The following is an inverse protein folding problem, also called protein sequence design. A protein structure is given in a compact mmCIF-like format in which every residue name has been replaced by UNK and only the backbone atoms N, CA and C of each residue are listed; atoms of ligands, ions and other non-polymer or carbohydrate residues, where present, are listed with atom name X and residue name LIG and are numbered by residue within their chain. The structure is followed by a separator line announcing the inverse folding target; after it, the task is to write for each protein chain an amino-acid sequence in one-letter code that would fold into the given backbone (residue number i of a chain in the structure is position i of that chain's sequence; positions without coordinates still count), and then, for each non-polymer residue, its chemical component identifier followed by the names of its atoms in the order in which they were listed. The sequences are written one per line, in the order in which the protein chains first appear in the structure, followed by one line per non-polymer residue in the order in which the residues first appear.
data_IF_022675210346
#
_entry.id   IF_022675210346
#
_cell.length_a   1.000
_cell.length_b   1.000
_cell.length_c   1.000
_cell.angle_alpha   90.00
_cell.angle_beta   90.00
_cell.angle_gamma   90.00
#
_symmetry.space_group_name_H-M   'P 1'
#
loop_
_entity.id
_entity.type
_entity.pdbx_description
1 polymer ?
#
# COMPACT_ATOMS: atom_id res chain seq x y z
N UNK A 1 1.61 -7.13 -27.82
CA UNK A 1 1.80 -7.71 -26.65
C UNK A 1 2.12 -6.57 -25.11
N UNK A 2 1.70 -7.58 -24.04
CA UNK A 2 1.76 -6.95 -23.00
C UNK A 2 2.21 -7.40 -21.87
N UNK A 3 2.51 -6.58 -20.47
CA UNK A 3 2.64 -7.59 -19.52
C UNK A 3 2.01 -7.07 -17.87
N UNK A 4 1.61 -7.38 -17.33
CA UNK A 4 0.96 -6.88 -16.05
C UNK A 4 1.80 -7.22 -14.67
N UNK A 5 2.29 -7.11 -13.81
CA UNK A 5 3.33 -7.45 -12.42
C UNK A 5 2.12 -6.51 -11.28
N UNK A 6 2.53 -7.88 -10.50
CA UNK A 6 1.94 -7.35 -9.24
C UNK A 6 2.93 -7.74 -7.82
N UNK A 7 3.55 -6.26 -7.29
CA UNK A 7 4.70 -7.27 -6.38
C UNK A 7 3.83 -6.56 -4.69
N UNK A 8 4.02 -7.73 -4.21
CA UNK A 8 3.25 -7.86 -2.72
C UNK A 8 4.63 -8.35 -1.59
N UNK A 9 4.84 -7.49 -0.90
CA UNK A 9 5.72 -8.06 0.50
C UNK A 9 5.04 -8.79 0.85
N UNK A 10 5.75 -10.03 1.76
CA UNK A 10 5.25 -10.98 2.16
C UNK A 10 6.40 -11.04 3.55
N UNK A 11 5.41 -11.87 4.38
CA UNK A 11 5.82 -12.76 5.91
C UNK A 11 5.62 -14.18 5.83
N UNK A 12 6.16 -14.76 5.66
CA UNK A 12 6.09 -16.10 5.07
C UNK A 12 5.19 -16.66 3.81
N UNK A 13 4.05 -17.04 4.40
CA UNK A 13 3.35 -17.35 3.41
C UNK A 13 2.02 -16.57 3.31
N UNK A 14 2.24 -15.03 4.00
CA UNK A 14 1.07 -14.34 4.08
C UNK A 14 1.59 -12.57 3.44
N UNK A 15 0.96 -12.03 2.76
CA UNK A 15 0.77 -10.78 1.56
C UNK A 15 0.25 -9.92 3.06
N UNK A 16 1.66 -9.29 3.05
CA UNK A 16 0.83 -7.52 3.81
C UNK A 16 0.62 -6.40 3.06
N UNK A 17 1.61 -6.11 1.88
CA UNK A 17 1.58 -4.77 1.40
C UNK A 17 2.09 -5.03 -0.41
N UNK A 18 0.83 -4.52 -0.87
CA UNK A 18 1.05 -4.41 -2.19
C UNK A 18 -0.08 -3.17 -2.58
N UNK A 19 -0.76 -3.68 -4.57
CA UNK A 19 -0.62 -2.17 -4.87
C UNK A 19 -2.54 -1.74 -3.63
N UNK A 20 -3.33 -2.40 -3.42
CA UNK A 20 -4.48 -2.57 -2.59
C UNK A 20 -4.04 -1.62 -1.71
N UNK A 21 -2.90 -2.23 -0.57
CA UNK A 21 -2.32 -1.44 0.77
C UNK A 21 -1.76 -0.05 0.39
N UNK A 22 -1.02 0.05 -0.97
CA UNK A 22 -0.45 1.11 -1.14
C UNK A 22 -1.40 1.81 -1.43
N UNK A 23 -2.33 1.62 -1.70
CA UNK A 23 -3.91 2.82 -2.46
C UNK A 23 -4.49 3.13 -1.54
N UNK A 24 -4.60 2.50 -0.23
CA UNK A 24 -5.28 2.49 1.10
C UNK A 24 -4.22 3.62 2.06
N UNK A 25 -2.79 3.27 1.95
CA UNK A 25 -1.82 4.08 2.57
C UNK A 25 -2.36 5.65 1.86
N UNK A 26 -1.94 5.73 0.87
CA UNK A 26 -2.52 6.82 -0.33
C UNK A 26 -3.12 7.92 0.38
N UNK A 27 -4.45 7.29 -0.01
CA UNK A 27 -5.76 7.77 1.04
C UNK A 27 -5.45 8.36 1.93
N UNK A 28 -5.56 7.51 3.14
CA UNK A 28 -5.42 8.06 4.48
C UNK A 28 -4.68 8.77 4.16
N UNK A 29 -3.01 8.91 3.71
CA UNK A 29 -2.47 10.38 3.74
C UNK A 29 -3.04 11.40 3.00
N UNK A 30 -3.56 11.31 2.05
CA UNK A 30 -4.31 12.31 1.73
C UNK A 30 -5.77 12.67 2.32
N UNK A 31 -6.36 12.16 2.75
CA UNK A 31 -7.48 12.52 3.67
C UNK A 31 -7.37 12.16 5.10
N UNK A 32 -6.96 12.31 5.34
CA UNK A 32 -6.77 12.20 6.95
C UNK A 32 -7.48 11.53 8.17
N UNK A 33 -8.03 10.32 6.95
CA UNK A 33 -9.10 9.77 8.01
C UNK A 33 -9.28 8.07 7.23
N UNK A 34 -9.52 7.30 8.19
CA UNK A 34 -9.41 6.00 7.53
C UNK A 34 -10.63 5.46 7.13
N UNK A 35 -11.86 5.89 7.52
CA UNK A 35 -13.01 5.72 7.28
C UNK A 35 -13.47 6.27 5.64
N UNK A 36 -12.73 7.68 5.38
CA UNK A 36 -12.38 8.32 4.42
C UNK A 36 -11.59 7.40 3.36
N UNK A 37 -10.82 7.17 3.59
CA UNK A 37 -9.65 6.24 2.75
C UNK A 37 -10.44 4.97 2.19
N UNK A 38 -11.43 4.32 3.04
CA UNK A 38 -11.98 2.82 2.74
C UNK A 38 -13.14 3.34 1.94
N UNK A 39 -13.74 4.04 2.10
CA UNK A 39 -14.85 4.96 1.43
C UNK A 39 -14.10 5.13 -0.41
N UNK A 40 -13.24 6.00 -0.03
CA UNK A 40 -12.78 5.59 -1.52
C UNK A 40 -12.08 4.61 -2.74
N UNK A 41 -12.05 3.39 -1.28
CA UNK A 41 -12.17 2.11 -2.14
C UNK A 41 -13.19 1.40 -2.32
N UNK A 42 -13.96 1.61 -1.78
CA UNK A 42 -15.53 0.73 -1.54
C UNK A 42 -15.16 -0.04 -0.90
N UNK A 43 -14.09 -0.37 0.12
CA UNK A 43 -13.70 -1.26 1.49
C UNK A 43 -14.96 -0.73 2.74
N UNK A 44 -15.55 -2.39 3.51
CA UNK A 44 -15.55 -1.45 4.92
C UNK A 44 -14.61 -1.62 5.88
N UNK A 45 -14.80 -0.44 6.71
CA UNK A 45 -14.17 -0.22 7.37
C UNK A 45 -13.45 -0.85 8.20
N UNK A 46 -14.26 -1.84 8.54
CA UNK A 46 -13.36 -2.92 9.40
C UNK A 46 -12.32 -3.44 8.46
N UNK A 47 -12.78 -3.66 7.22
CA UNK A 47 -11.74 -4.46 6.09
C UNK A 47 -10.09 -3.70 5.87
N UNK A 48 -10.33 -2.39 6.05
CA UNK A 48 -9.43 -1.79 6.19
C UNK A 48 -8.30 -1.31 7.27
N UNK A 49 -9.03 -1.47 8.34
CA UNK A 49 -8.38 -1.77 9.50
C UNK A 49 -7.39 -3.17 9.82
N UNK A 50 -8.24 -3.71 8.97
CA UNK A 50 -7.94 -5.44 9.39
C UNK A 50 -6.42 -5.45 7.73
N UNK A 51 -6.22 -4.49 6.88
CA UNK A 51 -5.34 -4.68 6.22
C UNK A 51 -4.33 -3.36 6.68
N UNK A 52 -4.46 -2.41 7.70
CA UNK A 52 -3.64 -1.96 8.27
C UNK A 52 -2.78 -2.79 9.11
N UNK A 53 -3.51 -3.49 10.51
CA UNK A 53 -2.95 -4.10 11.26
C UNK A 53 -2.00 -5.32 10.54
N UNK A 54 -2.81 -6.27 9.26
CA UNK A 54 -1.61 -6.89 8.87
C UNK A 54 -0.15 -6.28 8.51
N UNK A 55 -0.10 -5.01 8.20
CA UNK A 55 1.07 -4.33 7.68
C UNK A 55 1.90 -4.46 9.32
N UNK A 56 0.86 -3.24 9.95
CA UNK A 56 1.36 -3.35 11.61
C UNK A 56 2.41 -4.56 11.98
N UNK A 57 1.69 -5.57 11.91
CA UNK A 57 2.24 -7.24 12.39
C UNK A 57 3.83 -7.62 11.74
N UNK A 58 3.66 -7.17 10.46
CA UNK A 58 5.04 -7.29 9.68
C UNK A 58 5.95 -6.05 10.35
N UNK A 59 5.61 -4.81 10.13
CA UNK A 59 6.86 -3.95 10.98
C UNK A 59 7.06 -3.95 12.48
N UNK A 60 5.79 -4.73 13.01
CA UNK A 60 6.07 -4.59 14.68
C UNK A 60 6.29 -3.42 15.08
N UNK A 61 5.46 -2.28 14.37
CA UNK A 61 5.35 -1.45 15.03
C UNK A 61 3.92 -0.68 14.60
N UNK A 62 3.37 0.49 15.07
CA UNK A 62 2.25 1.38 14.50
C UNK A 62 2.52 1.53 13.52
N UNK A 63 1.55 1.47 11.91
CA UNK A 63 1.65 2.30 10.73
C UNK A 63 0.62 3.44 10.35
N UNK A 64 -0.16 3.15 11.30
CA UNK A 64 -1.48 4.33 11.24
C UNK A 64 -1.71 4.52 12.62
N UNK A 65 -1.50 5.87 13.01
CA UNK A 65 -2.11 6.58 14.04
C UNK A 65 -3.59 7.38 14.26
N UNK A 66 -4.53 7.29 15.34
CA UNK A 66 -5.63 7.81 15.45
C UNK A 66 -5.45 8.88 16.07
N UNK A 67 -5.96 10.08 15.47
CA UNK A 67 -6.09 11.35 15.98
C UNK A 67 -6.93 11.65 17.18
N UNK A 68 -6.62 12.12 18.07
CA UNK A 68 -7.93 12.72 19.21
C UNK A 68 -8.13 14.06 19.21
N UNK A 69 -8.99 14.54 19.40
CA UNK A 69 -9.90 15.62 19.35
C UNK A 69 -10.38 16.44 18.14
N UNK A 70 -10.76 15.67 17.31
CA UNK A 70 -11.17 16.12 16.16
C UNK A 70 -12.76 15.70 16.84
N UNK A 71 -13.47 16.71 15.95
CA UNK A 71 -15.37 16.74 15.83
C UNK A 71 -15.82 15.40 15.75
N UNK A 72 -15.18 14.70 14.43
CA UNK A 72 -15.94 13.50 13.56
C UNK A 72 -15.31 12.27 14.69
N UNK A 73 -13.77 12.62 15.32
CA UNK A 73 -13.75 10.99 15.81
C UNK A 73 -12.65 10.54 15.26
N UNK A 74 -12.66 11.17 13.64
CA UNK A 74 -12.28 9.75 12.44
C UNK A 74 -10.80 10.68 12.27
N UNK A 75 -10.27 11.21 12.53
CA UNK A 75 -9.10 11.78 12.18
C UNK A 75 -7.82 10.55 12.21
N UNK A 76 -7.52 10.61 11.46
CA UNK A 76 -6.02 9.30 11.24
C UNK A 76 -4.35 9.88 10.66
N UNK A 77 -3.56 9.44 10.47
CA UNK A 77 -2.44 9.58 9.63
C UNK A 77 -1.53 8.70 9.62
N UNK A 78 -0.21 8.53 8.77
CA UNK A 78 0.34 7.44 8.91
C UNK A 78 1.98 8.21 10.05
N UNK A 79 2.00 7.06 10.71
CA UNK A 79 3.61 7.06 11.24
C UNK A 79 4.33 7.24 10.67
N UNK A 80 5.60 7.79 11.00
CA UNK A 80 6.43 7.27 10.19
C UNK A 80 6.91 6.35 9.42
N UNK A 81 7.23 5.17 10.67
CA UNK A 81 6.97 3.51 10.11
C UNK A 81 6.25 3.35 8.90
N UNK A 82 4.74 4.12 8.79
CA UNK A 82 4.28 3.68 7.77
C UNK A 82 4.31 4.62 6.50
N UNK A 83 4.81 5.93 7.06
CA UNK A 83 5.19 6.56 5.63
C UNK A 83 6.49 6.07 4.92
N UNK A 84 7.49 5.27 5.69
CA UNK A 84 8.63 5.11 5.47
C UNK A 84 8.28 3.77 4.35
N UNK A 85 7.32 3.29 4.75
CA UNK A 85 7.32 1.72 3.71
C UNK A 85 6.33 2.14 2.78
N UNK A 86 5.73 3.13 3.00
CA UNK A 86 4.66 3.65 1.44
C UNK A 86 5.75 3.67 0.38
N UNK A 87 6.97 4.77 1.04
CA UNK A 87 7.81 5.43 -0.07
C UNK A 87 8.46 4.48 -0.61
N UNK A 88 9.09 3.52 0.48
CA UNK A 88 9.96 2.57 -0.10
C UNK A 88 9.27 1.42 -0.92
N UNK A 89 7.81 1.16 -0.83
CA UNK A 89 7.38 0.17 -1.87
C UNK A 89 6.87 1.04 -2.96
N UNK A 90 6.39 2.22 -3.03
CA UNK A 90 6.29 2.92 -4.15
C UNK A 90 7.87 3.31 -4.87
N UNK A 91 8.94 3.48 -4.54
CA UNK A 91 10.37 3.20 -4.99
C UNK A 91 10.47 1.96 -5.69
N UNK A 92 10.48 1.23 -4.59
CA UNK A 92 10.83 -0.53 -5.31
C UNK A 92 9.62 -1.29 -6.67
N UNK A 93 8.29 -0.76 -6.31
CA UNK A 93 7.36 -0.90 -7.42
C UNK A 93 7.76 0.09 -8.82
N UNK A 94 8.37 0.79 -8.98
CA UNK A 94 8.64 1.76 -9.83
C UNK A 94 9.79 1.42 -10.49
N UNK A 95 11.18 0.81 -9.75
CA UNK A 95 12.40 0.40 -10.35
C UNK A 95 12.28 -1.14 -10.84
N UNK A 96 11.30 -1.68 -9.65
CA UNK A 96 10.41 -3.64 -10.60
C UNK A 96 9.94 -3.32 -11.90
N UNK A 97 9.19 -2.41 -12.15
CA UNK A 97 7.96 -2.08 -13.21
C UNK A 97 9.42 -1.89 -14.27
N UNK A 98 10.35 -0.76 -14.27
CA UNK A 98 11.36 -0.72 -15.07
C UNK A 98 11.87 -1.65 -15.49
N UNK A 99 12.90 -2.18 -14.58
CA UNK A 99 13.65 -3.45 -15.01
C UNK A 99 13.14 -4.86 -15.43
N UNK A 100 11.48 -5.10 -15.37
CA UNK A 100 10.98 -6.10 -16.17
C UNK A 100 10.24 -5.28 -17.55
N UNK A 101 10.37 -4.13 -17.62
CA UNK A 101 9.94 -3.22 -18.99
C UNK A 101 11.10 -3.76 -19.61
N UNK A 102 12.25 -3.68 -19.38
CA UNK A 102 13.50 -4.39 -20.34
C UNK A 102 14.08 -5.63 -20.47
N UNK A 103 13.25 -5.90 -19.58
CA UNK A 103 13.53 -7.41 -19.25
C UNK A 103 12.45 -8.27 -20.47
N UNK A 104 10.94 -7.65 -20.90
CA UNK A 104 10.12 -7.62 -21.53
C UNK A 104 10.57 -8.31 -22.73
N UNK A 105 11.31 -6.31 -23.34
CA UNK A 105 11.74 -6.26 -24.71
C UNK A 105 12.35 -7.18 -25.13
N UNK A 106 13.57 -7.48 -24.09
CA UNK A 106 14.49 -8.52 -24.46
C UNK A 106 14.04 -9.63 -24.67
N UNK A 107 13.10 -10.34 -23.93
CA UNK A 107 12.75 -11.88 -24.17
C UNK A 107 11.77 -11.79 -24.75
N UNK A 108 11.42 -11.25 -24.90
CA UNK A 108 10.32 -10.90 -26.29
C UNK A 108 10.12 -10.36 -27.77
N UNK A 109 11.27 -9.91 -28.03
CA UNK A 109 12.01 -9.40 -29.07
C UNK A 109 11.45 -10.37 -29.94
N UNK A 110 11.14 -9.49 -31.40
CA UNK A 110 10.49 -10.14 -32.66
C UNK A 110 9.22 -11.10 -32.33
N UNK A 111 8.85 -10.97 -31.36
CA UNK A 111 6.99 -11.57 -31.08
C UNK A 111 6.05 -10.11 -30.81
N UNK A 112 6.71 -9.02 -30.98
CA UNK A 112 6.13 -7.81 -30.19
C UNK A 112 6.40 -6.98 -31.25
#
# INVERSE_FOLDING_TARGET
MQFAAKIVLSEGDTGFFGPGVRDLFRFIDSEKSVKAASEKMDLSYSKAWKMIRNVEKALGRPAVERMHGGTDGGSARLTEAGRNLLERYTEFERKGNDSLKKLFMQEFSGLI
#
